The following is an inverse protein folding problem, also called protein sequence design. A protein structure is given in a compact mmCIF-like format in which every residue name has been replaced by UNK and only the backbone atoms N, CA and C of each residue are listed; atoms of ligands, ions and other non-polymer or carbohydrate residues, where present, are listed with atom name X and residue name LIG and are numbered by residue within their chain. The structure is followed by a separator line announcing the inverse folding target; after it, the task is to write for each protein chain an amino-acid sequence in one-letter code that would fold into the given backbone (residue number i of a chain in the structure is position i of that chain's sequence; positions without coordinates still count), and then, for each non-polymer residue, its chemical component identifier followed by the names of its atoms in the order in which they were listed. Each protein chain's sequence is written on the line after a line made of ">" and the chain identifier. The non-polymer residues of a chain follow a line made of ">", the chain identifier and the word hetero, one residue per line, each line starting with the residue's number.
data_IF_991363585855
#
_entry.id   IF_991363585855
#
_cell.length_a   1.000
_cell.length_b   1.000
_cell.length_c   1.000
_cell.angle_alpha   90.00
_cell.angle_beta   90.00
_cell.angle_gamma   90.00
#
_symmetry.space_group_name_H-M   'P 1'
#
loop_
_entity.id
_entity.type
_entity.pdbx_description
1 polymer ?
#
# COMPACT_ATOMS: atom_id res chain seq x y z
N UNK A 1 39.04 -7.80 14.89
CA UNK A 1 37.81 -7.07 15.05
C UNK A 1 36.69 -7.92 14.53
N UNK A 2 35.90 -7.92 15.34
CA UNK A 2 34.44 -8.99 15.20
C UNK A 2 34.10 -8.44 13.41
N UNK A 3 33.99 -9.00 12.78
CA UNK A 3 32.90 -9.08 11.59
C UNK A 3 31.41 -9.63 11.61
N UNK A 4 31.34 -8.95 12.46
CA UNK A 4 29.68 -9.03 12.78
C UNK A 4 28.79 -7.96 11.77
N UNK A 5 28.15 -8.54 10.38
CA UNK A 5 27.11 -7.81 9.79
C UNK A 5 26.96 -6.86 10.62
N UNK A 6 26.23 -5.46 10.23
CA UNK A 6 25.64 -4.59 11.04
C UNK A 6 24.34 -4.95 11.20
N UNK A 7 23.48 -5.52 12.08
CA UNK A 7 21.75 -5.34 11.78
C UNK A 7 21.36 -4.70 11.55
N UNK A 8 20.20 -4.71 10.37
CA UNK A 8 18.83 -4.11 9.92
C UNK A 8 17.62 -4.49 10.74
N UNK A 9 17.74 -5.92 11.68
CA UNK A 9 16.14 -6.00 11.66
C UNK A 9 16.45 -6.47 13.12
N UNK A 10 15.23 -6.96 13.97
CA UNK A 10 15.55 -8.03 15.07
C UNK A 10 14.21 -8.51 15.23
N UNK A 11 14.56 -10.02 15.52
CA UNK A 11 13.36 -10.46 16.02
C UNK A 11 12.98 -10.43 17.57
N UNK A 12 11.52 -10.08 17.65
CA UNK A 12 10.72 -9.82 19.05
C UNK A 12 11.42 -10.74 20.32
N UNK A 13 11.37 -10.70 21.15
CA UNK A 13 11.99 -11.06 22.38
C UNK A 13 10.33 -12.22 22.80
N UNK A 14 9.12 -11.27 22.88
CA UNK A 14 8.03 -12.34 23.39
C UNK A 14 7.57 -13.04 21.66
N UNK A 15 7.00 -14.07 22.16
CA UNK A 15 6.20 -14.82 21.00
C UNK A 15 4.74 -14.00 20.74
N UNK A 16 4.49 -13.44 19.03
CA UNK A 16 3.05 -13.32 19.38
C UNK A 16 2.20 -14.83 18.85
N UNK A 17 0.48 -14.57 19.43
CA UNK A 17 -0.50 -15.47 19.58
C UNK A 17 -1.18 -15.23 18.44
N UNK A 18 -1.46 -15.79 17.19
CA UNK A 18 -2.01 -15.74 16.23
C UNK A 18 -3.40 -15.86 16.51
N UNK A 19 -4.08 -15.05 16.00
CA UNK A 19 -5.89 -14.48 16.42
C UNK A 19 -6.80 -16.23 15.97
N UNK A 20 -6.10 -16.01 14.53
CA UNK A 20 -6.92 -17.11 14.04
C UNK A 20 -6.16 -18.42 14.06
N UNK A 21 -4.87 -19.33 14.47
CA UNK A 21 -4.65 -20.82 14.41
C UNK A 21 -4.41 -20.94 16.15
N UNK A 22 -4.20 -19.88 16.75
CA UNK A 22 -3.39 -19.96 18.16
C UNK A 22 -1.92 -20.08 18.74
N UNK A 23 -1.22 -20.43 17.61
CA UNK A 23 0.12 -20.82 17.46
C UNK A 23 0.60 -19.47 17.32
N UNK A 24 1.85 -19.50 18.72
CA UNK A 24 3.01 -18.93 19.14
C UNK A 24 4.09 -18.61 17.81
N UNK A 25 4.47 -17.46 17.15
CA UNK A 25 5.30 -17.16 16.63
C UNK A 25 6.01 -15.86 17.19
N UNK A 26 7.50 -15.86 16.64
CA UNK A 26 8.26 -15.07 16.73
C UNK A 26 8.01 -13.81 15.42
N UNK A 27 8.19 -12.54 15.69
CA UNK A 27 7.94 -11.57 14.37
C UNK A 27 9.36 -10.35 14.83
N UNK A 28 9.46 -10.84 13.08
CA UNK A 28 11.04 -9.78 12.99
C UNK A 28 10.43 -8.21 12.70
N UNK A 29 10.91 -7.36 13.25
CA UNK A 29 10.98 -6.45 13.16
C UNK A 29 12.47 -5.09 12.75
N UNK A 30 11.69 -4.12 12.00
CA UNK A 30 12.87 -3.24 11.88
C UNK A 30 13.80 -2.78 12.88
N UNK A 31 15.11 -2.64 13.03
CA UNK A 31 15.76 -1.29 13.92
C UNK A 31 15.64 0.10 13.45
N UNK A 32 15.02 0.95 14.23
CA UNK A 32 15.18 2.11 14.03
C UNK A 32 16.29 2.96 14.13
N UNK A 33 16.85 4.10 13.69
CA UNK A 33 17.99 5.02 14.11
C UNK A 33 19.26 4.45 13.47
N UNK A 34 20.40 4.55 13.80
CA UNK A 34 21.75 4.32 13.81
C UNK A 34 21.78 4.85 11.78
N UNK A 35 21.36 5.65 11.60
CA UNK A 35 21.50 6.08 9.76
C UNK A 35 21.19 4.66 9.05
N UNK A 36 20.32 4.09 9.41
CA UNK A 36 19.70 2.82 8.74
C UNK A 36 19.08 3.27 7.36
N UNK A 37 18.41 4.00 7.63
CA UNK A 37 17.10 4.34 6.86
C UNK A 37 18.21 6.21 6.15
N UNK A 38 18.45 6.05 4.78
CA UNK A 38 18.88 7.11 4.42
C UNK A 38 17.72 7.79 3.71
N UNK A 39 17.12 8.46 3.79
CA UNK A 39 16.17 9.09 2.99
C UNK A 39 16.54 9.72 1.64
N UNK A 40 15.72 9.26 0.57
CA UNK A 40 16.06 9.52 -0.64
C UNK A 40 15.11 10.58 -1.56
N UNK A 41 14.63 10.20 -2.55
CA UNK A 41 13.32 11.02 -3.49
C UNK A 41 11.67 10.73 -2.66
N UNK A 42 11.14 12.10 -2.88
CA UNK A 42 9.95 11.61 -2.65
C UNK A 42 9.21 11.47 -4.18
N UNK A 43 8.87 10.37 -4.49
CA UNK A 43 8.21 10.01 -5.57
C UNK A 43 6.55 10.67 -5.82
N UNK A 44 5.95 10.42 -7.21
CA UNK A 44 4.92 10.99 -7.11
C UNK A 44 3.90 10.21 -6.99
N UNK A 45 4.13 8.89 -6.27
CA UNK A 45 3.14 8.05 -5.70
C UNK A 45 3.21 8.39 -3.96
N UNK A 46 3.88 9.61 -3.79
CA UNK A 46 4.26 9.73 -2.42
C UNK A 46 5.27 8.32 -1.62
N UNK A 47 5.76 7.90 -2.62
CA UNK A 47 6.61 6.88 -1.78
C UNK A 47 7.96 7.66 -1.60
N UNK A 48 8.68 6.76 -0.13
CA UNK A 48 10.10 7.82 -0.18
C UNK A 48 10.71 6.62 -0.92
N UNK A 49 12.17 6.97 -1.36
CA UNK A 49 12.68 5.74 -1.71
C UNK A 49 14.04 6.29 -0.47
N UNK A 50 14.98 4.88 -0.26
CA UNK A 50 15.68 4.83 0.51
C UNK A 50 17.41 4.68 -0.24
N UNK A 51 18.13 5.87 0.18
CA UNK A 51 19.63 5.82 -0.19
C UNK A 51 20.22 4.67 0.05
N UNK A 52 21.16 3.67 -0.62
CA UNK A 52 21.80 2.53 -0.21
C UNK A 52 22.87 3.65 0.64
N UNK A 53 23.07 2.44 2.06
CA UNK A 53 23.71 2.66 3.54
C UNK A 53 25.13 2.05 3.19
N UNK A 54 26.19 2.99 3.03
CA UNK A 54 27.48 2.30 3.41
C UNK A 54 27.64 0.97 4.50
N UNK A 55 27.28 1.42 5.60
CA UNK A 55 26.98 0.51 6.56
C UNK A 55 26.42 -1.14 6.19
N UNK A 56 24.57 -0.39 6.20
CA UNK A 56 24.17 -1.36 6.18
C UNK A 56 23.92 -1.95 4.80
N UNK A 57 24.26 -1.24 3.76
CA UNK A 57 23.79 -1.70 2.04
C UNK A 57 22.32 -1.00 1.98
N UNK A 58 21.39 -1.44 1.31
CA UNK A 58 20.08 -1.41 0.99
C UNK A 58 19.28 -1.64 2.02
N UNK A 59 18.65 -1.19 2.32
CA UNK A 59 17.32 -1.29 3.53
C UNK A 59 15.64 -0.99 3.04
N UNK A 60 14.99 -1.95 2.70
CA UNK A 60 13.88 -1.92 2.29
C UNK A 60 12.51 -1.91 3.74
N UNK A 61 12.27 -0.86 4.27
CA UNK A 61 11.36 -0.65 5.23
C UNK A 61 10.14 -1.24 5.65
N UNK A 62 9.48 -0.83 4.21
CA UNK A 62 8.19 -2.03 3.85
C UNK A 62 8.09 -3.39 4.33
N UNK A 63 9.21 -4.39 3.98
CA UNK A 63 9.22 -5.61 4.01
C UNK A 63 8.89 -5.73 5.75
N UNK A 64 8.83 -4.95 6.63
CA UNK A 64 8.65 -5.42 8.14
C UNK A 64 7.25 -5.10 8.70
N UNK A 65 6.48 -4.64 7.82
CA UNK A 65 4.86 -3.36 8.22
C UNK A 65 3.94 -4.44 8.47
N UNK A 66 3.68 -5.63 7.56
CA UNK A 66 2.83 -6.72 7.75
C UNK A 66 3.26 -7.73 8.90
N UNK A 67 2.21 -8.17 9.33
CA UNK A 67 2.71 -9.67 10.29
C UNK A 67 2.07 -10.76 10.02
N UNK A 68 2.46 -11.52 9.52
CA UNK A 68 2.32 -12.56 9.18
C UNK A 68 2.28 -14.16 10.13
N UNK A 69 1.36 -14.89 10.32
CA UNK A 69 1.48 -16.09 11.09
C UNK A 69 2.42 -17.21 10.12
N UNK A 70 3.24 -17.89 10.60
CA UNK A 70 4.04 -18.52 9.50
C UNK A 70 3.27 -19.88 9.47
N UNK A 71 2.23 -20.44 10.48
CA UNK A 71 1.40 -21.39 10.86
C UNK A 71 0.20 -21.46 9.69
N UNK A 72 0.05 -20.79 9.46
CA UNK A 72 -1.55 -20.39 8.48
C UNK A 72 -1.68 -19.12 7.77
N UNK A 73 -0.78 -18.67 7.58
CA UNK A 73 -0.39 -17.14 6.68
C UNK A 73 -1.90 -15.81 6.93
N UNK A 74 -2.43 -15.80 7.70
CA UNK A 74 -3.19 -14.96 8.03
C UNK A 74 -1.76 -13.75 8.10
N UNK A 75 -2.30 -12.77 7.95
CA UNK A 75 -2.06 -11.54 8.05
C UNK A 75 -2.46 -10.29 7.39
N UNK A 76 -1.86 -8.92 8.73
CA UNK A 76 -2.18 -8.24 8.56
C UNK A 76 -1.35 -6.87 9.12
N UNK A 77 -1.83 -5.39 8.93
CA UNK A 77 -0.70 -4.49 10.10
C UNK A 77 -0.33 -5.24 11.21
N UNK A 78 0.54 -4.36 11.47
CA UNK A 78 0.96 -4.78 13.00
C UNK A 78 0.05 -4.45 13.95
N UNK A 79 -0.84 -2.98 13.52
CA UNK A 79 -1.56 -2.37 14.76
C UNK A 79 -3.23 -3.03 15.11
N UNK A 80 -3.55 -3.31 13.69
CA UNK A 80 -5.01 -4.91 13.30
C UNK A 80 -4.48 -6.00 13.12
N UNK A 81 -3.04 -6.58 13.48
CA UNK A 81 -3.13 -7.89 13.32
C UNK A 81 -4.24 -8.77 14.72
N UNK A 82 -4.38 -8.05 15.24
CA UNK A 82 -5.71 -8.97 16.78
C UNK A 82 -6.93 -7.98 16.31
N UNK A 83 -7.19 -7.33 15.43
CA UNK A 83 -8.21 -6.60 15.66
C UNK A 83 -9.33 -7.65 14.58
N UNK A 84 -8.84 -9.21 14.32
CA UNK A 84 -10.00 -10.09 13.22
C UNK A 84 -11.40 -9.99 14.00
N UNK A 85 -12.39 -10.02 13.06
CA UNK A 85 -13.79 -10.12 13.56
C UNK A 85 -13.67 -11.57 14.08
N UNK A 86 -14.35 -11.68 15.43
CA UNK A 86 -14.23 -13.09 15.98
C UNK A 86 -14.93 -14.16 15.39
N UNK A 87 -16.49 -13.60 14.93
CA UNK A 87 -17.13 -14.40 13.84
C UNK A 87 -16.75 -14.77 12.60
N UNK A 88 -15.61 -14.32 12.07
CA UNK A 88 -14.94 -14.70 11.07
C UNK A 88 -13.30 -15.10 11.44
N UNK A 89 -13.02 -15.91 12.67
CA UNK A 89 -11.91 -16.72 12.26
C UNK A 89 -12.04 -17.78 12.28
N UNK A 90 -13.12 -18.48 12.16
CA UNK A 90 -13.23 -19.92 11.70
C UNK A 90 -12.87 -20.25 9.86
N UNK A 91 -13.78 -18.68 9.25
CA UNK A 91 -13.54 -18.72 8.20
C UNK A 91 -12.27 -18.43 7.53
N UNK A 92 -11.23 -17.33 8.47
CA UNK A 92 -10.14 -17.29 8.19
C UNK A 92 -9.24 -18.66 7.97
N UNK A 93 -9.40 -19.69 9.07
CA UNK A 93 -8.98 -20.57 9.43
C UNK A 93 -8.78 -21.78 8.34
N UNK A 94 -10.19 -22.21 7.75
CA UNK A 94 -10.49 -22.74 6.37
C UNK A 94 -9.60 -22.13 5.21
N UNK A 95 -9.44 -21.27 5.24
CA UNK A 95 -8.43 -20.67 3.95
C UNK A 95 -7.16 -20.89 4.39
N UNK A 96 -6.65 -21.46 5.10
CA UNK A 96 -5.02 -21.60 5.67
C UNK A 96 -4.97 -22.60 4.00
N UNK A 97 -5.12 -23.35 3.59
CA UNK A 97 -4.36 -24.33 2.73
C UNK A 97 -4.61 -23.48 1.06
N UNK A 98 -5.01 -22.73 0.93
CA UNK A 98 -5.34 -21.72 -0.23
C UNK A 98 -4.52 -20.65 -0.05
N UNK A 99 -4.59 -20.37 1.25
CA UNK A 99 -3.28 -18.95 1.32
C UNK A 99 -1.53 -19.75 0.56
N UNK A 100 -1.36 -21.12 1.52
CA UNK A 100 -0.37 -21.75 0.82
C UNK A 100 -0.59 -21.54 -0.21
N UNK A 101 -1.36 -22.50 -0.81
CA UNK A 101 -1.62 -22.48 -2.79
C UNK A 101 -1.19 -21.33 -2.96
N UNK A 102 -1.67 -20.04 -2.80
CA UNK A 102 -1.35 -18.79 -3.33
C UNK A 102 0.35 -18.53 -3.41
N UNK A 103 0.65 -18.65 -2.17
CA UNK A 103 2.25 -18.33 -2.09
C UNK A 103 3.37 -19.55 -3.12
N UNK A 104 2.94 -20.52 -3.02
CA UNK A 104 3.37 -20.94 -3.59
C UNK A 104 3.10 -20.85 -5.60
N UNK A 105 1.90 -20.72 -5.91
CA UNK A 105 1.75 -20.08 -7.10
C UNK A 105 2.34 -18.94 -7.97
N UNK A 106 2.67 -18.02 -6.66
CA UNK A 106 2.56 -16.61 -7.31
C UNK A 106 4.02 -16.02 -6.76
N UNK A 107 4.75 -16.94 -5.37
CA UNK A 107 5.71 -16.57 -5.56
C UNK A 107 6.85 -17.83 -4.87
N UNK A 108 6.48 -19.12 -5.60
CA UNK A 108 7.31 -20.41 -5.15
C UNK A 108 7.48 -20.67 -3.64
N UNK A 109 8.16 -21.80 -3.80
CA UNK A 109 8.54 -22.29 -2.54
C UNK A 109 9.55 -21.83 -1.75
N UNK A 110 9.89 -20.55 -1.92
CA UNK A 110 10.97 -19.92 -1.19
C UNK A 110 10.88 -18.89 0.07
N UNK A 111 9.30 -18.54 -0.12
CA UNK A 111 8.88 -17.77 0.81
C UNK A 111 8.62 -18.95 2.60
N UNK A 112 9.71 -18.25 3.54
CA UNK A 112 9.21 -18.56 4.53
C UNK A 112 9.41 -17.60 5.86
N UNK A 113 8.25 -17.47 6.31
CA UNK A 113 8.43 -16.64 7.24
C UNK A 113 8.97 -17.06 9.23
N UNK A 114 9.66 -18.09 8.78
CA UNK A 114 10.08 -18.25 10.33
C UNK A 114 11.50 -18.01 10.34
N UNK A 115 11.79 -17.19 9.17
CA UNK A 115 13.21 -17.36 8.86
C UNK A 115 13.49 -15.48 8.72
N UNK A 116 14.64 -14.61 8.88
CA UNK A 116 14.81 -13.49 8.24
C UNK A 116 13.93 -12.97 6.94
N UNK A 117 13.37 -11.66 6.68
CA UNK A 117 12.83 -11.16 5.81
C UNK A 117 13.85 -11.03 4.83
N UNK A 118 13.32 -11.32 3.28
CA UNK A 118 13.80 -10.78 2.15
C UNK A 118 12.44 -9.66 1.50
N UNK A 119 13.13 -9.32 -0.02
CA UNK A 119 12.12 -8.67 -0.52
C UNK A 119 10.62 -9.55 -0.69
N UNK A 120 11.05 -10.71 -0.89
CA UNK A 120 9.98 -11.72 -1.28
C UNK A 120 8.95 -12.20 -0.18
N UNK A 121 9.50 -12.78 0.64
CA UNK A 121 8.56 -12.57 2.35
C UNK A 121 8.14 -11.14 2.41
N UNK A 122 8.47 -9.62 2.01
CA UNK A 122 8.31 -8.62 2.21
C UNK A 122 6.97 -8.35 1.05
N UNK A 123 7.10 -9.09 -0.18
CA UNK A 123 5.66 -8.79 -1.16
C UNK A 123 4.68 -10.19 -0.68
N UNK A 124 5.19 -10.76 -0.57
CA UNK A 124 4.09 -12.25 0.09
C UNK A 124 3.16 -11.61 1.26
N UNK A 125 3.76 -10.92 2.25
CA UNK A 125 2.71 -10.71 3.13
C UNK A 125 1.61 -9.25 2.81
N UNK A 126 2.03 -8.38 2.15
CA UNK A 126 1.04 -7.42 1.13
C UNK A 126 -0.24 -8.62 0.67
N UNK A 127 0.22 -9.11 -0.05
CA UNK A 127 -0.21 -10.14 -0.81
C UNK A 127 -1.51 -11.03 0.16
N UNK A 128 -1.13 -11.57 1.04
CA UNK A 128 -1.54 -12.19 2.38
C UNK A 128 -2.58 -11.38 2.97
N UNK A 129 -1.89 -9.96 3.31
CA UNK A 129 -2.66 -9.18 3.64
C UNK A 129 -4.09 -8.31 2.93
N UNK A 130 -3.91 -8.65 1.81
CA UNK A 130 -5.08 -8.33 1.04
C UNK A 130 -6.25 -9.54 1.12
N UNK A 131 -5.85 -10.55 1.56
CA UNK A 131 -7.14 -11.58 1.97
C UNK A 131 -7.49 -11.28 3.46
N UNK A 132 -6.19 -10.78 4.30
CA UNK A 132 -6.33 -10.98 5.35
C UNK A 132 -7.74 -9.40 6.12
N UNK A 133 -7.43 -8.85 5.26
CA UNK A 133 -8.67 -7.61 5.77
C UNK A 133 -10.24 -8.37 5.44
N UNK A 134 -10.17 -9.64 4.57
CA UNK A 134 -11.65 -9.89 4.34
C UNK A 134 -12.20 -10.20 5.95
N UNK A 135 -11.42 -10.61 6.79
CA UNK A 135 -11.80 -10.78 7.97
C UNK A 135 -11.99 -9.71 9.08
N UNK A 136 -11.90 -9.00 8.62
CA UNK A 136 -11.95 -7.44 9.65
C UNK A 136 -13.20 -6.77 9.54
N UNK A 137 -13.57 -6.31 10.65
CA UNK A 137 -14.86 -5.49 10.99
C UNK A 137 -14.61 -4.13 10.11
N UNK A 138 -15.38 -3.06 10.15
CA UNK A 138 -15.67 -1.94 9.59
C UNK A 138 -15.05 -0.57 10.27
N UNK A 139 -14.63 -1.22 11.56
CA UNK A 139 -13.64 -0.54 12.59
C UNK A 139 -12.32 -0.41 12.52
N UNK A 140 -11.77 -1.28 11.39
CA UNK A 140 -10.19 -1.31 11.02
C UNK A 140 -10.01 -0.32 9.84
N UNK A 141 -11.20 0.19 9.23
CA UNK A 141 -11.32 0.75 7.77
C UNK A 141 -10.63 -0.72 6.52
N UNK A 142 -11.16 -1.92 6.58
CA UNK A 142 -10.15 -2.69 5.62
C UNK A 142 -10.64 -2.69 3.94
N UNK A 143 -11.27 -1.50 3.19
CA UNK A 143 -11.26 -1.31 2.43
C UNK A 143 -9.86 -0.12 2.10
N UNK A 144 -9.55 1.24 3.30
CA UNK A 144 -8.13 1.72 2.92
C UNK A 144 -7.12 0.85 3.07
N UNK A 145 -6.90 -0.24 3.99
CA UNK A 145 -5.85 -1.25 4.54
C UNK A 145 -5.78 -2.01 3.48
N UNK A 146 -6.96 -2.31 2.56
CA UNK A 146 -6.64 -3.43 1.37
C UNK A 146 -5.71 -2.22 0.13
N UNK A 147 -6.48 -1.06 -0.09
CA UNK A 147 -5.97 -0.30 -1.29
C UNK A 147 -4.15 -0.16 -0.88
N UNK A 148 -3.90 0.06 0.71
CA UNK A 148 -2.46 0.40 0.97
C UNK A 148 -1.92 -0.74 0.91
N UNK A 149 -2.23 -2.14 0.88
CA UNK A 149 -1.53 -3.14 0.52
C UNK A 149 -1.55 -3.69 -0.67
N UNK A 150 -2.53 -3.09 -1.67
CA UNK A 150 -2.32 -3.63 -3.26
C UNK A 150 -0.93 -1.87 -3.55
N UNK A 151 -1.19 -1.03 -2.98
CA UNK A 151 -0.28 -0.06 -3.33
C UNK A 151 1.56 -0.39 -3.01
N UNK A 152 1.70 -1.17 -1.64
CA UNK A 152 2.95 -0.95 -1.03
C UNK A 152 2.91 -2.57 -1.86
N UNK A 153 2.20 -3.47 -2.41
CA UNK A 153 2.46 -4.92 -3.12
C UNK A 153 3.46 -4.21 -4.17
N UNK A 154 2.34 -3.61 -4.68
CA UNK A 154 3.15 -2.61 -6.39
C UNK A 154 4.11 -2.32 -6.27
N UNK A 155 5.08 -1.67 -5.03
CA UNK A 155 6.07 -0.86 -4.80
C UNK A 155 7.12 -1.96 -4.44
N UNK A 156 6.76 -3.07 -3.56
CA UNK A 156 7.76 -4.32 -3.62
C UNK A 156 7.86 -5.26 -4.38
N UNK A 157 7.12 -5.64 -5.59
CA UNK A 157 6.89 -5.84 -6.33
C UNK A 157 8.21 -5.33 -7.77
N UNK A 158 8.22 -3.60 -7.52
CA UNK A 158 8.81 -3.00 -8.40
C UNK A 158 10.33 -3.26 -7.70
N UNK A 159 10.44 -3.38 -6.38
CA UNK A 159 11.74 -3.42 -5.64
C UNK A 159 12.63 -5.27 -6.25
N UNK A 160 11.40 -6.35 -6.17
CA UNK A 160 11.75 -7.60 -6.58
C UNK A 160 12.65 -7.42 -8.26
N UNK A 161 11.33 -6.67 -9.02
CA UNK A 161 11.88 -6.56 -10.44
C UNK A 161 13.20 -5.88 -10.75
N UNK A 162 13.83 -4.99 -10.10
CA UNK A 162 14.68 -4.14 -10.04
C UNK A 162 16.35 -5.00 -9.50
N UNK A 163 15.58 -6.12 -8.31
CA UNK A 163 16.69 -7.09 -7.82
C UNK A 163 17.12 -8.42 -8.64
N UNK A 164 15.70 -8.58 -9.02
CA UNK A 164 15.91 -10.43 -10.12
C UNK A 164 14.87 -9.65 -10.69
N UNK A 165 15.49 -9.29 -12.31
CA UNK A 165 15.06 -8.55 -13.71
C UNK A 165 14.35 -9.71 -14.44
N UNK A 166 14.89 -11.04 -14.58
CA UNK A 166 14.10 -12.14 -15.15
C UNK A 166 13.62 -13.39 -14.69
N UNK A 167 12.86 -12.42 -13.48
CA UNK A 167 11.37 -13.74 -12.34
C UNK A 167 10.59 -12.35 -13.22
N UNK A 168 10.27 -11.72 -13.92
CA UNK A 168 9.16 -10.86 -14.40
C UNK A 168 7.67 -10.64 -13.05
N UNK A 169 8.65 -9.85 -12.04
CA UNK A 169 7.83 -9.86 -11.00
C UNK A 169 7.00 -8.06 -11.79
N UNK A 170 7.58 -7.57 -12.78
CA UNK A 170 7.60 -6.27 -13.28
C UNK A 170 5.81 -6.67 -13.93
N UNK A 171 5.40 -7.58 -13.95
CA UNK A 171 4.41 -7.88 -15.15
C UNK A 171 3.17 -7.77 -14.26
N UNK A 172 3.07 -7.84 -12.85
CA UNK A 172 2.13 -7.69 -11.69
C UNK A 172 1.72 -6.32 -11.05
N UNK A 173 3.07 -5.05 -11.53
CA UNK A 173 2.59 -4.14 -10.66
C UNK A 173 1.48 -3.33 -11.39
N UNK A 174 1.31 -3.30 -12.73
CA UNK A 174 -0.23 -2.32 -13.01
C UNK A 174 -1.03 -3.10 -12.77
N UNK A 175 -1.29 -4.41 -12.47
CA UNK A 175 -2.96 -4.96 -11.68
C UNK A 175 -2.86 -4.51 -10.50
N UNK A 176 -1.91 -4.37 -9.26
CA UNK A 176 -1.77 -3.96 -8.34
C UNK A 176 -1.74 -2.71 -7.82
N UNK A 177 -1.45 -1.54 -8.77
CA UNK A 177 -1.71 0.03 -9.11
C UNK A 177 -3.24 -0.22 -9.59
N UNK A 178 -3.83 -0.99 -9.87
CA UNK A 178 -5.19 -0.67 -11.01
C UNK A 178 -6.34 -0.88 -9.67
N UNK A 179 -5.84 -1.84 -8.59
CA UNK A 179 -6.78 -2.71 -7.80
C UNK A 179 -6.64 -1.65 -6.60
N UNK A 180 -5.14 -0.54 -6.31
CA UNK A 180 -5.20 0.21 -5.56
C UNK A 180 -6.34 1.40 -5.72
N UNK A 181 -6.25 1.65 -7.38
CA UNK A 181 -6.81 3.06 -7.72
C UNK A 181 -8.65 2.82 -7.40
N UNK A 182 -8.76 1.33 -7.38
CA UNK A 182 -10.23 1.12 -6.98
C UNK A 182 -10.79 0.94 -5.88
N UNK A 183 -9.92 0.80 -4.79
CA UNK A 183 -9.97 0.36 -3.51
C UNK A 183 -9.82 1.43 -2.87
N UNK A 184 -9.05 2.55 -3.43
CA UNK A 184 -8.78 4.03 -3.07
C UNK A 184 -9.94 4.66 -3.21
N UNK A 185 -10.86 4.68 -4.05
CA UNK A 185 -11.84 5.42 -4.63
C UNK A 185 -13.17 4.50 -3.85
N UNK A 186 -13.02 3.35 -3.75
CA UNK A 186 -14.07 2.38 -2.75
C UNK A 186 -14.08 3.28 -1.08
N UNK A 187 -12.69 3.26 -0.76
CA UNK A 187 -12.88 3.71 0.67
C UNK A 187 -12.93 5.09 0.46
N UNK A 188 -12.76 6.21 0.02
CA UNK A 188 -13.58 7.20 0.06
C UNK A 188 -14.82 7.43 0.16
N UNK A 189 -15.57 6.54 -0.70
CA UNK A 189 -16.93 6.51 -0.60
C UNK A 189 -17.49 5.89 0.91
N UNK A 190 -16.87 4.28 1.24
CA UNK A 190 -16.80 4.10 2.86
C UNK A 190 -16.83 5.27 3.80
N UNK A 191 -15.86 6.11 3.59
CA UNK A 191 -15.77 6.79 4.68
C UNK A 191 -16.82 8.03 4.83
N UNK A 192 -17.19 8.84 3.50
CA UNK A 192 -18.32 9.72 3.05
C UNK A 192 -19.85 9.37 3.46
N UNK A 193 -19.56 7.82 3.53
CA UNK A 193 -21.41 7.60 3.84
C UNK A 193 -21.30 6.91 5.26
N UNK A 194 -19.98 6.99 5.84
CA UNK A 194 -20.35 6.40 7.39
C UNK A 194 -20.42 4.63 7.40
N UNK A 195 -19.81 3.61 6.16
CA UNK A 195 -19.60 2.25 6.37
C UNK A 195 -18.75 1.79 7.07
N UNK A 196 -17.89 2.17 6.61
CA UNK A 196 -16.26 2.19 7.52
C UNK A 196 -15.81 3.31 8.64
N UNK A 197 -15.40 3.07 9.73
CA UNK A 197 -14.98 3.88 10.83
C UNK A 197 -13.19 4.28 10.46
N UNK A 198 -13.26 5.61 9.86
CA UNK A 198 -11.56 5.55 9.95
C UNK A 198 -11.07 6.62 11.06
N UNK A 199 -12.32 7.41 12.09
CA UNK A 199 -11.26 7.92 13.28
C UNK A 199 -9.76 7.56 14.10
N UNK A 200 -10.41 5.97 14.45
CA UNK A 200 -9.00 5.24 14.50
C UNK A 200 -7.95 5.02 13.87
N UNK A 201 -8.11 5.58 12.71
CA UNK A 201 -6.61 5.10 11.78
C UNK A 201 -5.31 6.11 12.57
N UNK A 202 -4.25 5.07 12.58
CA UNK A 202 -3.00 6.09 13.11
C UNK A 202 -2.69 6.88 11.90
N UNK A 203 -3.17 6.44 10.54
CA UNK A 203 -2.27 7.21 9.35
C UNK A 203 -3.41 6.28 8.26
N UNK A 204 -3.17 7.40 7.01
CA UNK A 204 -3.94 7.06 5.86
C UNK A 204 -2.75 7.20 5.12
N UNK A 205 -1.13 7.58 5.41
CA UNK A 205 -0.47 7.69 4.38
C UNK A 205 -0.17 5.95 3.71
N UNK A 206 -0.01 6.43 2.20
CA UNK A 206 0.68 5.36 1.64
C UNK A 206 1.56 4.94 2.10
N UNK A 207 3.17 5.69 2.12
CA UNK A 207 4.50 5.13 2.82
C UNK A 207 4.29 5.18 4.34
N UNK A 208 5.88 4.47 4.61
CA UNK A 208 5.35 5.07 6.45
C UNK A 208 6.33 5.82 6.74
N UNK A 209 7.13 6.68 5.81
CA UNK A 209 7.51 7.29 5.60
C UNK A 209 6.88 9.44 6.34
N UNK A 210 5.62 9.32 5.89
CA UNK A 210 4.61 10.24 6.03
C UNK A 210 3.41 9.87 5.98
N UNK A 211 2.44 10.56 7.11
CA UNK A 211 0.82 9.97 6.82
C UNK A 211 0.24 11.18 5.81
N UNK A 212 0.86 12.01 5.28
CA UNK A 212 -0.17 12.61 4.35
C UNK A 212 -1.41 12.67 4.21
N UNK A 213 -2.45 12.40 5.60
CA UNK A 213 -2.76 12.52 5.82
C UNK A 213 -4.44 11.93 5.10
N UNK A 214 -5.50 12.70 4.96
CA UNK A 214 -6.66 12.14 4.28
C UNK A 214 -6.88 13.10 2.76
N UNK A 215 -5.57 14.11 2.94
CA UNK A 215 -5.38 14.65 1.88
C UNK A 215 -4.33 14.04 0.77
N UNK A 216 -3.52 13.23 1.24
CA UNK A 216 -2.83 12.19 0.64
C UNK A 216 -3.54 11.08 0.25
N UNK A 217 -4.57 10.75 0.65
CA UNK A 217 -5.58 9.56 0.38
C UNK A 217 -6.49 10.37 -0.79
N UNK A 218 -7.06 11.22 -0.94
CA UNK A 218 -7.31 12.05 -2.08
C UNK A 218 -6.39 12.22 -3.02
N UNK A 219 -5.12 12.88 -3.14
CA UNK A 219 -4.47 12.48 -4.26
C UNK A 219 -4.13 11.25 -4.41
N UNK A 220 -3.48 10.29 -3.95
CA UNK A 220 -3.25 8.51 -4.09
C UNK A 220 -5.33 8.30 -4.91
N UNK A 221 -5.84 8.46 -4.65
CA UNK A 221 -6.97 8.23 -5.15
C UNK A 221 -7.53 8.68 -7.00
N UNK A 222 -6.62 9.81 -6.64
CA UNK A 222 -6.74 10.75 -8.36
C UNK A 222 -5.77 10.20 -9.30
N UNK A 223 -4.56 10.31 -8.80
CA UNK A 223 -3.38 9.77 -9.00
C UNK A 223 -3.51 8.37 -10.16
N UNK A 224 -3.50 7.35 -8.93
CA UNK A 224 -4.06 6.26 -9.44
C UNK A 224 -5.17 6.51 -10.72
N UNK A 225 -6.23 7.04 -10.20
CA UNK A 225 -7.35 7.22 -11.40
C UNK A 225 -6.94 7.78 -12.84
N UNK A 226 -5.93 9.03 -12.70
CA UNK A 226 -5.47 9.30 -13.79
C UNK A 226 -4.83 7.93 -14.16
N UNK A 227 -3.92 7.79 -13.83
CA UNK A 227 -2.89 6.26 -14.37
C UNK A 227 -3.56 5.44 -15.01
N UNK A 228 -4.85 4.66 -14.31
CA UNK A 228 -5.56 4.10 -14.60
C UNK A 228 -6.68 4.25 -15.98
N UNK A 229 -6.66 5.38 -15.96
CA UNK A 229 -7.65 6.23 -17.01
C UNK A 229 -6.86 5.97 -18.43
N UNK A 230 -5.69 5.72 -18.66
CA UNK A 230 -4.55 5.64 -19.79
C UNK A 230 -5.32 4.00 -20.36
N UNK A 231 -5.81 2.90 -19.47
CA UNK A 231 -6.19 1.60 -19.96
C UNK A 231 -7.66 2.01 -20.80
N UNK A 232 -8.24 3.01 -20.71
CA UNK A 232 -9.58 3.15 -21.32
C UNK A 232 -10.02 3.27 -22.45
N UNK A 233 -10.60 2.27 -23.26
CA UNK A 233 -10.70 2.46 -24.60
C UNK A 233 -11.70 3.28 -24.84
N UNK A 234 -12.39 3.95 -24.77
CA UNK A 234 -13.47 4.41 -24.43
C UNK A 234 -13.34 6.05 -23.95
N UNK A 235 -13.41 6.54 -25.02
CA UNK A 235 -13.08 8.08 -24.61
C UNK A 235 -14.05 8.97 -23.92
N UNK A 236 -14.91 8.64 -23.83
CA UNK A 236 -16.10 9.54 -22.63
C UNK A 236 -15.79 8.57 -21.34
N UNK A 237 -15.77 6.95 -21.41
CA UNK A 237 -15.66 6.58 -20.34
C UNK A 237 -13.95 7.40 -19.43
N UNK A 238 -13.34 7.70 -20.57
CA UNK A 238 -12.04 8.28 -19.79
C UNK A 238 -11.76 9.58 -19.36
N UNK A 239 -13.17 10.27 -19.99
CA UNK A 239 -13.34 11.72 -19.63
C UNK A 239 -14.15 11.60 -17.97
N UNK A 240 -15.20 10.83 -18.10
CA UNK A 240 -15.47 10.55 -16.60
C UNK A 240 -14.87 10.25 -15.49
N UNK A 241 -14.02 9.19 -15.85
CA UNK A 241 -12.71 8.95 -15.16
C UNK A 241 -11.48 10.26 -14.35
N UNK A 242 -11.35 11.03 -15.64
CA UNK A 242 -10.81 11.94 -15.50
C UNK A 242 -11.48 13.04 -14.34
N UNK A 243 -12.71 13.48 -14.99
CA UNK A 243 -13.51 14.66 -14.17
C UNK A 243 -13.76 14.20 -12.38
N UNK A 244 -13.99 12.68 -12.11
CA UNK A 244 -13.92 12.44 -10.88
C UNK A 244 -12.74 12.25 -10.33
N UNK A 245 -11.55 12.07 -10.84
CA UNK A 245 -10.10 12.11 -10.29
C UNK A 245 -10.17 13.49 -10.28
N UNK A 246 -9.68 14.58 -10.95
CA UNK A 246 -10.27 16.17 -10.75
C UNK A 246 -10.97 17.01 -9.81
N UNK A 247 -12.40 16.26 -9.53
CA UNK A 247 -13.18 16.69 -8.34
C UNK A 247 -12.34 16.61 -6.97
N UNK A 248 -11.79 14.92 -7.00
CA UNK A 248 -11.09 14.58 -5.59
C UNK A 248 -10.05 15.64 -5.18
N UNK A 249 -9.23 15.98 -6.40
CA UNK A 249 -8.00 16.92 -5.84
C UNK A 249 -8.69 18.78 -5.40
N UNK A 250 -9.92 19.09 -6.14
CA UNK A 250 -10.20 20.17 -5.89
C UNK A 250 -11.27 19.91 -4.96
N UNK A 251 -11.66 18.98 -4.23
CA UNK A 251 -11.70 18.83 -2.59
C UNK A 251 -10.41 19.16 -1.70
N UNK A 252 -9.49 19.40 -1.99
CA UNK A 252 -8.17 19.53 -1.28
C UNK A 252 -7.49 21.46 -1.29
N UNK A 253 -8.19 21.93 -2.49
CA UNK A 253 -8.22 22.83 -2.13
C UNK A 253 -9.31 24.21 -1.44
N UNK A 254 -10.82 23.26 -1.82
CA UNK A 254 -11.62 24.06 -1.22
C UNK A 254 -11.76 23.79 0.37
N UNK A 255 -11.14 22.65 0.94
CA UNK A 255 -10.88 22.51 2.67
C UNK A 255 -10.99 23.58 3.21
N UNK A 256 -9.81 24.45 3.21
CA UNK A 256 -10.19 26.19 3.87
C UNK A 256 -9.17 26.04 5.01
N UNK A 257 -9.06 24.83 5.90
CA UNK A 257 -7.99 24.27 6.74
C UNK A 257 -7.11 24.40 6.60
N UNK A 258 -6.20 25.63 7.27
CA UNK A 258 -4.88 26.53 6.27
C UNK A 258 -3.81 25.60 5.98
N UNK A 259 -2.93 26.16 4.56
CA UNK A 259 -2.18 25.68 4.22
C UNK A 259 -0.76 25.81 4.65
N UNK A 260 -0.67 26.33 6.09
CA UNK A 260 0.26 25.72 7.03
C UNK A 260 0.64 25.24 7.61
N UNK A 261 -0.03 23.70 7.69
CA UNK A 261 0.12 22.66 7.89
C UNK A 261 0.12 21.30 7.42
N UNK A 262 0.13 21.72 5.70
CA UNK A 262 -0.01 20.96 4.41
C UNK A 262 1.44 20.76 4.09
N UNK A 263 2.34 19.70 4.16
CA UNK A 263 3.42 19.16 3.71
C UNK A 263 3.61 19.77 2.32
N UNK A 264 4.68 20.88 1.97
CA UNK A 264 4.73 22.06 0.83
C UNK A 264 4.70 20.86 -0.34
N UNK A 265 5.71 19.88 -0.34
CA UNK A 265 5.72 18.31 -1.37
C UNK A 265 4.37 18.17 -1.78
N UNK A 266 3.11 18.04 -0.99
CA UNK A 266 2.15 17.58 -1.14
C UNK A 266 1.32 18.30 -2.26
N UNK A 267 1.39 19.71 -2.05
CA UNK A 267 0.51 20.50 -2.28
C UNK A 267 1.21 21.03 -4.08
N UNK A 268 2.62 20.89 -4.00
CA UNK A 268 3.38 20.99 -5.23
C UNK A 268 2.53 19.66 -6.57
N UNK A 269 2.51 18.31 -5.88
CA UNK A 269 2.41 17.05 -6.53
C UNK A 269 0.46 17.53 -6.90
N UNK A 270 -0.16 18.08 -6.29
CA UNK A 270 -1.18 18.19 -6.40
C UNK A 270 -1.92 19.24 -7.21
N UNK A 271 -1.51 20.51 -7.22
CA UNK A 271 -0.82 21.75 -8.39
C UNK A 271 -0.72 20.37 -9.89
N UNK A 272 0.51 20.01 -9.88
CA UNK A 272 0.65 19.37 -10.93
C UNK A 272 0.15 18.42 -11.44
N UNK A 273 -0.60 17.42 -10.61
CA UNK A 273 -1.70 16.47 -11.20
C UNK A 273 -3.21 17.15 -11.70
N UNK A 274 -3.46 18.09 -10.81
CA UNK A 274 -4.72 19.19 -11.55
C UNK A 274 -4.41 19.78 -13.07
N UNK A 275 -3.18 20.16 -12.94
CA UNK A 275 -2.82 20.96 -14.57
C UNK A 275 -2.80 19.69 -15.18
N UNK A 276 -2.16 18.44 -15.51
CA UNK A 276 -2.09 16.89 -16.17
C UNK A 276 -3.46 16.45 -16.46
N UNK A 277 -3.63 16.48 -15.85
CA UNK A 277 -5.53 15.68 -15.46
C UNK A 277 -6.42 16.81 -16.72
N UNK A 278 -6.25 18.43 -16.40
CA UNK A 278 -7.12 19.18 -16.93
C UNK A 278 -6.69 19.12 -18.98
N UNK A 279 -4.79 19.24 -19.24
CA UNK A 279 -4.53 18.90 -20.30
C UNK A 279 -5.27 17.62 -21.35
N UNK A 280 -5.18 16.41 -20.48
CA UNK A 280 -5.99 15.48 -20.80
C UNK A 280 -7.25 15.29 -21.17
N UNK A 281 -8.30 16.05 -20.26
CA UNK A 281 -9.35 16.60 -20.54
C UNK A 281 -9.85 17.22 -21.77
N UNK A 282 -8.74 18.42 -21.59
CA UNK A 282 -8.88 19.78 -23.00
C UNK A 282 -8.50 18.84 -24.22
N UNK A 283 -7.31 17.65 -24.60
CA UNK A 283 -6.99 16.74 -25.33
C UNK A 283 -8.24 16.12 -25.74
N UNK A 284 -9.13 15.62 -25.14
CA UNK A 284 -10.13 14.69 -25.18
C UNK A 284 -11.64 15.62 -25.97
N UNK A 285 -11.41 16.84 -25.20
CA UNK A 285 -12.33 17.52 -25.73
C UNK A 285 -12.26 17.91 -27.56
N UNK A 286 -11.51 18.14 -27.53
CA UNK A 286 -10.40 18.99 -28.86
C UNK A 286 -10.48 16.99 -30.07
N UNK A 287 -10.22 16.11 -29.50
CA UNK A 287 -10.09 15.30 -30.45
C UNK A 287 -11.59 14.53 -30.80
N UNK A 288 -12.29 14.29 -29.83
CA UNK A 288 -13.99 13.64 -29.64
C UNK A 288 -14.77 14.31 -29.46
N UNK A 289 -14.83 15.80 -29.38
CA UNK A 289 -15.63 16.88 -29.38
C UNK A 289 -16.38 16.72 -27.49
N UNK A 290 -15.92 15.60 -26.88
CA UNK A 290 -16.48 15.15 -25.40
C UNK A 290 -16.38 16.59 -24.35
N UNK A 291 -17.47 17.40 -24.37
CA UNK A 291 -17.57 18.39 -23.06
C UNK A 291 -17.86 17.68 -21.85
N UNK A 292 -17.02 17.90 -20.93
CA UNK A 292 -17.38 17.07 -19.54
C UNK A 292 -17.34 18.65 -18.63
N UNK A 293 -17.20 19.65 -18.62
CA UNK A 293 -17.50 20.63 -17.96
C UNK A 293 -18.31 20.83 -16.32
#
# INVERSE_FOLDING_TARGET
>A
MSDEQPKVSFIEKNPRTCPVCRNEFYHEMLLTGGGRLIAGKLRNDLRRTYEKSKKYGTVYPLIYVVVVCPHCLYAAFQEDFNLIDHKKVEEAADTTRQRASYMKEFFGNDVDFTKHRTLLEGAASYFLALDGYRYHGKDTAPTLKKALCSLRLSWTLEDLANVYPNENYDRLIPFFQYKASELYSASIECMQNGKENFEKLKSFGPDIDNNFGYEGMLYMAALLGMDASKFIPDPKVKAETLVQAKRKISKIFGSGKSSKSKPSALLEKIKELHVAITEELNHLNEEYGIDVS
#
